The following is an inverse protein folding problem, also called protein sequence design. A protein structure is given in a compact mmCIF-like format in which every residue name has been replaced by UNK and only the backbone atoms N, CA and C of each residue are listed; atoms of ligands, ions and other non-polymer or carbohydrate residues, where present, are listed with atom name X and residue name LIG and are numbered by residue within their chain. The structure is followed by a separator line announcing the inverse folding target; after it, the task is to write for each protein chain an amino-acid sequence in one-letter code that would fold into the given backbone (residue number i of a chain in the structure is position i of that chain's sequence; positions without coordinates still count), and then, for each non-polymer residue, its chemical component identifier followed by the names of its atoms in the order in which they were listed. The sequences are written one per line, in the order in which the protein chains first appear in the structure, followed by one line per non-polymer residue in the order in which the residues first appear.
data_IF_569213204664
#
_entry.id   IF_569213204664
#
_cell.length_a   1.000
_cell.length_b   1.000
_cell.length_c   1.000
_cell.angle_alpha   90.00
_cell.angle_beta   90.00
_cell.angle_gamma   90.00
#
_symmetry.space_group_name_H-M   'P 1'
#
loop_
_entity.id
_entity.type
_entity.pdbx_description
1 polymer ?
#
# COMPACT_ATOMS: atom_id res chain seq x y z
N UNK A 1 6.94 26.22 3.97
CA UNK A 1 6.09 24.87 4.26
C UNK A 1 6.25 24.09 3.36
N UNK A 2 7.22 22.78 2.88
CA UNK A 2 6.92 22.21 1.76
C UNK A 2 6.16 21.35 1.80
N UNK A 3 5.22 21.55 0.02
CA UNK A 3 4.15 20.71 0.12
C UNK A 3 3.99 19.24 0.38
N UNK A 4 3.24 18.28 1.34
CA UNK A 4 3.33 16.91 1.15
C UNK A 4 3.14 16.42 -0.57
N UNK A 5 3.89 15.02 -0.57
CA UNK A 5 3.55 14.07 -1.69
C UNK A 5 2.34 13.77 -2.00
N UNK A 6 1.64 13.43 -3.12
CA UNK A 6 0.39 12.38 -3.16
C UNK A 6 0.46 10.98 -2.17
N UNK A 7 1.84 10.89 -2.43
CA UNK A 7 2.19 9.31 -1.92
C UNK A 7 2.18 9.42 -0.36
N UNK A 8 2.33 10.15 0.49
CA UNK A 8 2.77 10.74 1.79
C UNK A 8 1.36 11.03 2.07
N UNK A 9 0.24 11.79 1.37
CA UNK A 9 -1.17 12.03 2.09
C UNK A 9 -1.94 11.10 1.68
N UNK A 10 -1.73 10.07 0.55
CA UNK A 10 -2.42 8.61 1.00
C UNK A 10 -2.44 7.77 1.69
N UNK A 11 -0.88 7.62 2.05
CA UNK A 11 -0.64 6.56 2.94
C UNK A 11 -0.93 7.16 4.05
N UNK A 12 -1.04 8.58 5.20
CA UNK A 12 -1.62 8.81 5.89
C UNK A 12 -3.24 8.97 5.81
N UNK A 13 -3.93 9.09 4.74
CA UNK A 13 -5.41 8.40 4.62
C UNK A 13 -5.66 7.00 4.77
N UNK A 14 -4.74 6.30 4.34
CA UNK A 14 -4.88 4.84 4.65
C UNK A 14 -4.73 4.54 6.12
N UNK A 15 -3.91 5.05 6.56
CA UNK A 15 -3.44 4.53 8.00
C UNK A 15 -4.56 4.75 9.15
N UNK A 16 -6.08 5.87 8.81
CA UNK A 16 -7.18 5.27 9.48
C UNK A 16 -7.90 4.74 8.91
N UNK A 17 -7.62 3.95 8.30
CA UNK A 17 -8.62 2.90 7.75
C UNK A 17 -8.10 1.56 7.72
N UNK A 18 -7.05 1.23 8.15
CA UNK A 18 -6.20 0.01 8.52
C UNK A 18 -7.10 -1.18 8.55
N UNK A 19 -8.28 -1.19 9.50
CA UNK A 19 -8.99 -2.21 9.79
C UNK A 19 -9.60 -2.29 8.49
N UNK A 20 -10.39 -1.84 7.84
CA UNK A 20 -11.03 -2.10 7.12
C UNK A 20 -10.40 -2.93 5.43
N UNK A 21 -8.74 -3.09 5.09
CA UNK A 21 -8.13 -3.86 4.69
C UNK A 21 -7.79 -5.08 5.32
N UNK A 22 -7.83 -6.23 4.11
CA UNK A 22 -7.08 -7.41 4.03
C UNK A 22 -6.62 -7.54 3.03
N UNK A 23 -5.22 -8.11 3.28
CA UNK A 23 -3.92 -8.91 2.19
C UNK A 23 -5.27 -9.54 1.15
N UNK A 24 -4.53 -9.24 -0.26
CA UNK A 24 -5.34 -9.58 -0.85
C UNK A 24 -4.75 -11.46 -1.23
N UNK A 25 -3.46 -11.57 -0.95
CA UNK A 25 -2.96 -12.35 -0.90
C UNK A 25 -3.26 -13.64 0.51
N UNK A 26 -3.81 -13.54 1.10
CA UNK A 26 -3.34 -14.74 2.32
C UNK A 26 -4.39 -13.84 3.70
N UNK A 27 -5.68 -13.11 2.98
CA UNK A 27 -6.24 -12.39 4.35
C UNK A 27 -5.92 -11.26 5.60
N UNK A 28 -4.78 -11.52 5.54
CA UNK A 28 -4.48 -11.23 7.05
C UNK A 28 -4.46 -9.54 6.87
N UNK A 29 -4.83 -8.85 8.40
CA UNK A 29 -4.48 -7.70 8.37
C UNK A 29 -3.95 -7.00 7.79
N UNK A 30 -3.68 -5.62 7.55
CA UNK A 30 -2.52 -4.79 7.14
C UNK A 30 -2.16 -3.74 7.65
N UNK A 31 -1.43 -3.17 7.56
CA UNK A 31 -1.06 -1.77 8.28
C UNK A 31 -0.17 -0.77 7.48
N UNK A 32 -0.19 -0.04 7.77
CA UNK A 32 0.80 1.41 6.91
C UNK A 32 2.21 1.65 7.77
N UNK A 33 3.09 1.30 6.72
CA UNK A 33 4.83 1.07 7.59
C UNK A 33 5.28 2.56 6.38
N UNK A 34 5.64 3.24 7.47
CA UNK A 34 6.33 4.37 7.45
C UNK A 34 6.21 5.35 6.62
N UNK A 35 4.73 5.46 5.98
CA UNK A 35 4.13 6.32 5.21
C UNK A 35 4.17 5.77 3.73
N UNK A 36 4.95 4.60 3.35
CA UNK A 36 5.59 3.98 1.80
C UNK A 36 4.92 3.15 1.38
N UNK A 37 4.84 2.19 2.74
CA UNK A 37 4.12 0.69 2.20
C UNK A 37 3.02 0.23 3.15
N UNK A 38 1.91 -1.17 2.37
CA UNK A 38 0.92 -1.02 3.07
C UNK A 38 1.72 -2.57 3.43
N UNK A 39 1.40 -3.29 4.54
CA UNK A 39 1.83 -4.54 4.81
C UNK A 39 1.05 -5.28 5.62
N UNK A 40 0.99 -6.69 5.12
CA UNK A 40 0.40 -7.79 5.98
C UNK A 40 0.87 -8.29 6.97
N UNK A 41 0.48 -9.05 8.16
CA UNK A 41 1.22 -9.95 9.42
C UNK A 41 2.45 -10.98 8.62
N UNK A 42 1.67 -11.32 7.49
CA UNK A 42 2.42 -12.59 6.79
C UNK A 42 3.42 -11.47 5.59
N UNK A 43 4.67 -10.46 5.71
CA UNK A 43 5.08 -9.55 5.41
C UNK A 43 4.58 -9.15 3.97
N UNK A 44 3.68 -9.72 3.45
CA UNK A 44 3.01 -9.41 2.06
C UNK A 44 3.09 -7.60 2.16
N UNK A 45 3.64 -7.28 0.89
CA UNK A 45 3.86 -5.56 1.04
C UNK A 45 3.65 -4.67 -0.75
N UNK A 46 2.82 -3.88 -0.15
CA UNK A 46 2.08 -3.07 -1.60
C UNK A 46 2.52 -1.78 -1.46
N UNK A 47 3.12 -1.46 -2.22
CA UNK A 47 3.92 0.04 -2.36
C UNK A 47 3.02 1.26 -2.53
N UNK A 48 3.06 2.57 -1.59
CA UNK A 48 2.22 3.42 -2.38
C UNK A 48 2.86 4.38 -3.60
N UNK A 49 2.75 4.47 -4.67
CA UNK A 49 3.13 4.93 -5.62
C UNK A 49 3.53 6.39 -5.57
N UNK A 50 4.74 6.71 -6.36
CA UNK A 50 4.29 8.28 -6.36
C UNK A 50 2.90 9.41 -6.58
N UNK A 51 2.39 8.98 -7.39
CA UNK A 51 0.83 9.13 -7.57
C UNK A 51 0.32 9.16 -6.64
N UNK A 52 0.06 8.18 -5.77
CA UNK A 52 -0.50 8.04 -4.69
C UNK A 52 -1.65 7.18 -4.33
N UNK A 53 -1.78 6.04 -5.39
CA UNK A 53 -2.36 5.20 -5.44
C UNK A 53 -1.52 3.79 -4.75
N UNK A 54 -2.41 2.17 -3.96
CA UNK A 54 -1.56 1.19 -4.03
C UNK A 54 -2.34 0.03 -4.91
N UNK A 55 -1.45 -0.83 -5.57
CA UNK A 55 -2.01 -2.12 -6.56
C UNK A 55 -2.17 -2.94 -5.39
N UNK A 56 -3.38 -3.41 -5.47
CA UNK A 56 -3.46 -4.92 -4.72
C UNK A 56 -3.72 -5.99 -5.49
N UNK A 57 -3.49 -5.84 -6.56
CA UNK A 57 -4.10 -6.86 -7.37
C UNK A 57 -3.05 -8.34 -6.98
N UNK A 58 -3.82 -9.46 -7.16
CA UNK A 58 -3.23 -10.68 -6.61
C UNK A 58 -2.36 -11.50 -7.84
N UNK A 59 -2.42 -10.95 -8.90
CA UNK A 59 -1.76 -11.36 -10.45
C UNK A 59 -0.26 -10.67 -10.33
N UNK A 60 0.69 -11.02 -10.29
CA UNK A 60 1.97 -10.15 -10.68
C UNK A 60 1.39 -9.87 -12.53
N UNK A 61 1.68 -8.35 -12.59
CA UNK A 61 1.15 -8.09 -13.80
C UNK A 61 2.59 -8.40 -14.75
N UNK A 62 2.08 -9.80 -15.48
CA UNK A 62 2.67 -10.19 -16.82
C UNK A 62 3.49 -9.70 -17.50
N UNK A 63 3.43 -8.25 -17.05
CA UNK A 63 4.04 -6.69 -18.48
C UNK A 63 4.97 -6.14 -17.41
N UNK A 64 6.03 -6.47 -16.68
CA UNK A 64 7.58 -6.20 -16.71
C UNK A 64 8.64 -7.15 -16.87
N UNK A 65 8.74 -7.66 -18.24
CA UNK A 65 9.65 -7.90 -18.89
C UNK A 65 10.24 -7.05 -19.54
N UNK A 66 10.96 -6.23 -19.66
CA UNK A 66 12.20 -5.13 -19.82
C UNK A 66 12.07 -4.05 -19.70
#
# INVERSE_FOLDING_TARGET
MSKMTKKVKSATYVSKFESIFKCPICEAWMKVFELKSFICSNNHTFDFTKQGYINLTTHPNENEVQ
#
